data_IF_275591356237
#
_entry.id   IF_275591356237
#
_cell.length_a   1.000
_cell.length_b   1.000
_cell.length_c   1.000
_cell.angle_alpha   90.00
_cell.angle_beta   90.00
_cell.angle_gamma   90.00
#
_symmetry.space_group_name_H-M   'P 1'
#
loop_
_entity.id
_entity.type
_entity.pdbx_description
1 polymer ?
#
# COMPACT_ATOMS: atom_id res chain seq x y z
N UNK A 1 -22.32 2.76 4.40
CA UNK A 1 -21.01 3.17 4.15
C UNK A 1 -19.95 2.65 5.45
N UNK A 2 -19.26 1.28 4.44
CA UNK A 2 -18.52 0.93 5.36
C UNK A 2 -17.37 1.75 6.01
N UNK A 3 -17.07 2.17 7.21
CA UNK A 3 -16.32 2.78 8.42
C UNK A 3 -15.99 1.43 8.83
N UNK A 4 -14.40 1.71 8.74
CA UNK A 4 -13.72 0.70 9.16
C UNK A 4 -13.57 0.80 10.80
N UNK A 5 -12.98 -0.78 11.15
CA UNK A 5 -12.88 -1.08 12.62
C UNK A 5 -12.01 -0.20 13.88
N UNK A 6 -11.32 1.00 13.39
CA UNK A 6 -10.46 1.46 13.88
C UNK A 6 -10.24 3.27 13.93
N UNK A 7 -11.25 3.50 13.89
CA UNK A 7 -11.66 5.23 13.45
C UNK A 7 -11.23 5.84 14.64
N UNK A 8 -10.82 5.43 15.80
CA UNK A 8 -10.69 6.51 17.04
C UNK A 8 -9.16 6.30 17.73
N UNK A 9 -8.32 6.08 16.81
CA UNK A 9 -6.68 5.82 17.15
C UNK A 9 -6.46 6.06 15.83
N UNK A 10 -6.78 6.48 14.77
CA UNK A 10 -5.95 7.10 13.81
C UNK A 10 -4.99 7.93 13.95
N UNK A 11 -5.15 8.84 14.87
CA UNK A 11 -3.90 9.93 15.39
C UNK A 11 -2.13 8.89 15.44
N UNK A 12 -2.78 7.92 16.25
CA UNK A 12 -1.20 7.09 17.35
C UNK A 12 -0.91 6.48 15.84
N UNK A 13 -1.31 6.31 14.44
CA UNK A 13 -0.62 5.63 13.31
C UNK A 13 -0.32 6.64 12.88
N UNK A 14 -0.50 8.06 12.84
CA UNK A 14 -0.76 9.14 11.98
C UNK A 14 1.16 8.96 11.68
N UNK A 15 2.24 8.86 12.72
CA UNK A 15 3.35 9.03 12.29
C UNK A 15 4.00 7.44 11.84
N UNK A 16 3.16 6.56 11.85
CA UNK A 16 3.74 5.35 10.53
C UNK A 16 3.12 5.01 9.38
N UNK A 17 2.12 6.61 9.08
CA UNK A 17 1.46 6.15 7.79
C UNK A 17 2.65 7.47 7.03
N UNK A 18 2.83 8.34 7.74
CA UNK A 18 3.62 9.61 7.27
C UNK A 18 5.16 9.38 6.81
N UNK A 19 5.52 8.00 7.77
CA UNK A 19 7.05 7.13 7.48
C UNK A 19 6.95 6.39 6.16
N UNK A 20 6.22 5.01 6.27
CA UNK A 20 5.61 4.48 5.30
C UNK A 20 5.47 5.24 3.82
N UNK A 21 4.44 6.66 3.80
CA UNK A 21 4.11 7.17 2.77
C UNK A 21 5.66 7.79 2.26
N UNK A 22 6.60 8.40 3.08
CA UNK A 22 7.57 9.26 2.57
C UNK A 22 9.36 8.20 2.39
N UNK A 23 8.91 7.11 2.36
CA UNK A 23 9.59 5.94 1.77
C UNK A 23 9.36 5.19 1.10
N UNK A 24 7.98 5.11 0.43
CA UNK A 24 7.38 4.79 -0.69
C UNK A 24 8.13 5.49 -1.63
N UNK A 25 8.50 4.71 -2.80
CA UNK A 25 8.78 4.81 -4.48
C UNK A 25 7.94 5.17 -4.85
N UNK A 26 7.86 6.26 -6.03
CA UNK A 26 7.33 7.75 -6.36
C UNK A 26 7.11 7.39 -7.66
N UNK A 27 6.82 7.89 -8.50
CA UNK A 27 6.80 8.08 -10.15
C UNK A 27 8.05 8.49 -10.31
N UNK A 28 8.93 9.26 -9.60
CA UNK A 28 10.03 9.84 -9.99
C UNK A 28 11.19 8.68 -10.03
N UNK A 29 11.10 7.45 -9.93
CA UNK A 29 11.70 6.29 -9.01
C UNK A 29 12.19 6.31 -7.58
N UNK A 30 11.85 7.54 -7.15
CA UNK A 30 12.69 8.13 -5.81
C UNK A 30 11.57 7.55 -4.57
N UNK A 31 11.87 7.91 -4.04
CA UNK A 31 10.92 8.09 -2.27
C UNK A 31 10.81 9.92 -1.85
N UNK A 32 10.14 10.34 -1.27
CA UNK A 32 10.48 11.58 -0.29
C UNK A 32 11.39 12.05 0.21
N UNK A 33 11.76 10.91 1.32
CA UNK A 33 12.99 11.03 1.90
C UNK A 33 13.95 10.70 1.02
N UNK A 34 14.37 10.30 0.08
CA UNK A 34 15.61 10.12 -0.46
C UNK A 34 15.78 11.11 -1.75
N UNK A 35 15.00 11.99 -2.24
CA UNK A 35 14.53 13.55 -2.88
C UNK A 35 15.52 14.38 -1.66
N UNK A 36 14.50 14.47 -0.57
CA UNK A 36 14.99 15.43 0.97
C UNK A 36 16.18 15.17 1.25
N UNK A 37 16.87 14.43 1.53
CA UNK A 37 17.78 13.96 2.49
C UNK A 37 18.79 13.13 1.95
N UNK A 38 18.54 12.87 0.57
CA UNK A 38 19.98 11.49 0.12
C UNK A 38 19.75 10.27 0.42
N UNK A 39 19.02 9.63 1.37
CA UNK A 39 18.55 8.31 1.83
C UNK A 39 17.60 7.70 1.88
N UNK A 40 17.11 6.79 1.80
CA UNK A 40 16.06 5.89 2.31
C UNK A 40 16.28 5.57 3.76
N UNK A 41 15.51 6.04 4.94
CA UNK A 41 15.92 5.37 6.58
C UNK A 41 14.85 4.08 6.13
N UNK A 42 15.98 3.02 7.12
CA UNK A 42 15.48 2.13 7.04
C UNK A 42 14.45 1.77 8.41
N UNK A 43 13.28 1.12 8.68
CA UNK A 43 12.24 0.75 9.94
C UNK A 43 12.95 -1.11 10.27
N UNK A 44 13.68 -0.96 10.62
CA UNK A 44 14.21 -2.15 11.05
C UNK A 44 13.34 -3.02 12.59
N UNK A 45 12.31 -3.11 12.49
CA UNK A 45 11.48 -4.14 14.10
C UNK A 45 12.93 -5.22 13.90
N UNK A 46 13.84 -4.78 14.49
CA UNK A 46 14.77 -5.79 15.15
C UNK A 46 14.09 -6.58 15.99
N UNK A 47 13.89 -7.93 15.70
CA UNK A 47 12.50 -8.29 17.61
C UNK A 47 14.25 -8.19 18.32
N UNK A 48 14.20 -7.07 18.97
CA UNK A 48 14.32 -6.65 20.56
C UNK A 48 13.44 -7.94 21.35
N UNK A 49 14.37 -9.09 21.21
CA UNK A 49 13.69 -10.40 21.93
C UNK A 49 13.81 -9.79 23.42
N UNK A 50 12.95 -9.11 24.24
CA UNK A 50 12.75 -8.51 25.73
C UNK A 50 13.24 -7.40 25.40
N UNK A 51 11.94 -6.15 25.07
CA UNK A 51 12.29 -4.39 25.96
C UNK A 51 12.15 -4.70 27.27
N UNK A 52 13.47 -3.89 27.08
CA UNK A 52 13.08 -3.60 29.27
C UNK A 52 11.26 -2.50 29.73
N UNK A 53 11.00 -2.47 28.16
CA UNK A 53 9.42 -1.70 28.42
C UNK A 53 8.66 -2.60 27.83
N UNK A 54 7.77 -3.02 28.68
CA UNK A 54 6.65 -4.11 28.35
C UNK A 54 5.35 -3.17 27.49
N UNK A 55 5.67 -1.54 27.55
CA UNK A 55 4.57 -0.90 26.33
C UNK A 55 5.16 -0.97 25.34
N UNK A 56 6.53 -0.76 25.10
CA UNK A 56 6.93 -1.20 23.66
C UNK A 56 6.55 -2.52 23.01
N UNK A 57 6.86 -3.46 23.31
CA UNK A 57 6.47 -4.87 23.33
C UNK A 57 4.78 -5.07 22.60
N UNK A 58 3.70 -4.26 23.78
CA UNK A 58 2.77 -4.41 24.06
C UNK A 58 2.69 -3.58 22.17
N UNK A 59 3.46 -2.43 22.12
CA UNK A 59 2.37 -1.84 21.08
C UNK A 59 3.19 -2.19 19.48
N UNK A 60 4.27 -3.11 19.55
CA UNK A 60 5.23 -3.83 18.35
C UNK A 60 3.90 -5.00 18.22
N UNK A 61 3.53 -6.08 19.03
CA UNK A 61 2.59 -6.45 18.66
C UNK A 61 0.93 -5.92 18.57
N UNK A 62 0.83 -4.76 18.67
CA UNK A 62 -0.29 -4.00 18.04
C UNK A 62 -0.06 -3.78 16.89
N UNK A 63 1.42 -3.40 16.31
CA UNK A 63 1.56 -2.72 14.86
C UNK A 63 1.25 -3.83 14.00
N UNK A 64 1.83 -4.66 14.64
CA UNK A 64 1.83 -6.34 13.66
C UNK A 64 0.22 -7.11 13.42
N UNK A 65 -0.46 -6.63 14.42
CA UNK A 65 -2.32 -7.19 14.43
C UNK A 65 -2.52 -5.78 13.02
N UNK A 66 -2.15 -4.96 13.34
CA UNK A 66 -3.16 -3.26 12.65
C UNK A 66 -2.25 -4.14 11.22
N UNK A 67 -1.07 -4.47 10.87
CA UNK A 67 -0.61 -4.59 9.49
C UNK A 67 -1.30 -5.80 8.93
N UNK A 68 -1.36 -6.48 9.71
CA UNK A 68 -1.85 -8.07 9.17
C UNK A 68 -3.77 -7.84 8.48
N UNK A 69 -4.66 -6.83 9.45
CA UNK A 69 -5.98 -6.22 9.32
C UNK A 69 -5.94 -5.95 8.01
N UNK A 70 -4.92 -4.77 7.53
CA UNK A 70 -4.49 -3.67 6.92
C UNK A 70 -4.30 -4.25 5.59
N UNK A 71 -3.75 -5.51 5.51
CA UNK A 71 -3.23 -6.58 4.12
C UNK A 71 -4.62 -7.62 4.07
N UNK A 72 -5.05 -7.60 4.92
CA UNK A 72 -6.72 -8.89 4.24
C UNK A 72 -7.56 -7.81 3.81
N UNK A 73 -8.09 -6.52 4.41
CA UNK A 73 -9.01 -5.46 3.77
C UNK A 73 -8.28 -4.80 2.70
N UNK A 74 -7.29 -4.82 2.08
CA UNK A 74 -6.78 -4.48 1.10
C UNK A 74 -7.10 -5.45 0.20
N UNK A 75 -6.72 -6.80 0.11
CA UNK A 75 -6.98 -8.15 -0.05
C UNK A 75 -8.36 -7.91 -0.74
N UNK A 76 -9.28 -7.72 0.56
CA UNK A 76 -11.06 -7.80 -0.29
C UNK A 76 -11.38 -6.83 -0.86
N UNK A 77 -10.27 -5.80 -0.44
CA UNK A 77 -11.17 -4.53 -1.33
C UNK A 77 -10.85 -4.78 -3.51
N UNK A 78 -9.45 -5.09 -3.21
CA UNK A 78 -8.87 -5.07 -4.78
C UNK A 78 -9.50 -6.69 -5.50
N UNK A 79 -10.11 -7.51 -4.44
CA UNK A 79 -10.95 -8.74 -5.09
C UNK A 79 -12.15 -8.02 -5.48
N UNK A 80 -12.65 -6.84 -4.57
CA UNK A 80 -13.93 -6.66 -5.16
C UNK A 80 -13.96 -5.78 -6.58
N UNK A 81 -12.44 -4.76 -6.46
CA UNK A 81 -12.48 -4.41 -7.50
C UNK A 81 -12.41 -4.64 -8.91
N UNK A 82 -11.85 -6.13 -8.50
CA UNK A 82 -11.75 -6.77 -9.90
C UNK A 82 -12.83 -7.53 -10.22
N UNK A 83 -13.52 -8.11 -9.49
CA UNK A 83 -15.40 -8.68 -9.45
C UNK A 83 -15.89 -7.59 -10.28
N UNK A 84 -16.01 -6.04 -9.87
CA UNK A 84 -16.73 -5.00 -10.55
C UNK A 84 -16.19 -5.05 -11.88
N UNK A 85 -15.04 -5.26 -12.23
CA UNK A 85 -14.07 -4.87 -13.48
C UNK A 85 -14.25 -5.51 -14.37
N UNK A 86 -14.26 -6.53 -13.85
CA UNK A 86 -14.73 -7.85 -14.99
C UNK A 86 -16.13 -8.58 -15.09
N UNK A 87 -17.13 -7.76 -14.47
CA UNK A 87 -18.08 -7.83 -14.99
C UNK A 87 -18.49 -6.88 -16.23
N UNK A 88 -17.67 -5.62 -16.25
CA UNK A 88 -17.71 -4.60 -17.79
C UNK A 88 -16.83 -4.86 -18.75
N UNK A 89 -15.91 -6.04 -18.51
CA UNK A 89 -15.25 -5.49 -19.49
C UNK A 89 -14.99 -6.46 -20.57
N UNK A 90 -14.93 -6.32 -21.79
CA UNK A 90 -15.72 -7.59 -22.89
C UNK A 90 -14.04 -8.21 -23.33
N UNK A 91 -14.16 -9.31 -23.73
CA UNK A 91 -13.03 -9.67 -23.97
C UNK A 91 -12.04 -8.68 -24.87
N UNK A 92 -10.41 -8.98 -25.01
CA UNK A 92 -9.72 -7.92 -25.91
C UNK A 92 -10.43 -8.53 -27.43
N UNK A 93 -10.11 -7.29 -28.14
CA UNK A 93 -10.49 -8.19 -30.00
C UNK A 93 -9.31 -8.86 -30.08
N UNK A 94 -9.64 -10.29 -30.83
CA UNK A 94 -8.50 -10.90 -31.48
C UNK A 94 -8.08 -10.10 -32.76
N UNK A 95 -6.74 -10.00 -32.82
CA UNK A 95 -6.53 -8.92 -34.19
C UNK A 95 -5.70 -10.00 -35.17
N UNK A 96 -5.84 -10.38 -35.94
CA UNK A 96 -5.43 -10.52 -37.22
C UNK A 96 -4.07 -9.77 -38.03
N UNK A 97 -3.12 -10.61 -38.52
CA UNK A 97 -1.94 -9.98 -39.53
C UNK A 97 -2.49 -9.19 -40.28
N UNK A 98 -2.44 -7.89 -40.18
CA UNK A 98 -3.01 -7.12 -41.36
C UNK A 98 -4.14 -6.09 -40.72
N UNK A 99 -4.14 -6.28 -39.47
CA UNK A 99 -5.35 -5.34 -39.11
C UNK A 99 -4.64 -3.81 -38.87
N UNK A 100 -5.53 -3.05 -39.10
CA UNK A 100 -5.21 -1.51 -38.71
C UNK A 100 -5.82 -1.43 -37.56
N UNK A 101 -4.99 -0.92 -36.44
CA UNK A 101 -5.42 -0.45 -34.52
C UNK A 101 -5.09 1.00 -34.75
N UNK A 102 -5.79 1.78 -33.90
CA UNK A 102 -5.79 3.32 -33.63
C UNK A 102 -4.86 3.13 -32.41
N UNK A 103 -3.82 3.62 -32.51
CA UNK A 103 -2.69 4.07 -31.20
C UNK A 103 -2.87 5.60 -31.04
N UNK A 104 -3.40 5.40 -29.35
CA UNK A 104 -3.67 6.74 -28.74
C UNK A 104 -2.72 6.85 -28.15
N UNK A 105 -1.11 7.55 -28.51
CA UNK A 105 -0.52 8.72 -27.76
C UNK A 105 -0.02 9.44 -26.51
N UNK A 106 -1.44 9.56 -26.27
CA UNK A 106 -1.69 10.21 -24.86
C UNK A 106 -1.04 10.05 -23.65
N UNK A 107 -0.50 8.76 -23.44
CA UNK A 107 0.57 8.11 -22.32
C UNK A 107 1.34 6.91 -22.78
N UNK A 108 2.05 7.31 -24.03
CA UNK A 108 3.24 6.49 -24.21
C UNK A 108 4.23 7.87 -23.90
#
# INVERSE_FOLDING_TARGET
MFTSYRQNDWVDWLSIAEFTHNNSVTVTGHSPFKILYGYNPEFTFSPISNSKVPAADERVDAMREAKEDADSMLRMANERMKRFYDKGVKDAPQFEKGDMVWLNTKNI
#
